data_IF_749651266850
#
_entry.id   IF_749651266850
#
_cell.length_a   1.000
_cell.length_b   1.000
_cell.length_c   1.000
_cell.angle_alpha   90.00
_cell.angle_beta   90.00
_cell.angle_gamma   90.00
#
_symmetry.space_group_name_H-M   'P 1'
#
loop_
_entity.id
_entity.type
_entity.pdbx_description
1 polymer ?
#
# COMPACT_ATOMS: atom_id res chain seq x y z
N UNK A 1 -14.82 1.83 -14.28
CA UNK A 1 -15.30 1.98 -12.78
C UNK A 1 -16.54 1.92 -12.92
N UNK A 2 -17.05 1.58 -13.48
CA UNK A 2 -18.96 1.26 -13.41
C UNK A 2 -18.54 -0.49 -13.48
N UNK A 3 -17.59 -0.65 -14.06
CA UNK A 3 -17.73 -2.21 -13.60
C UNK A 3 -17.60 -2.92 -12.40
N UNK A 4 -16.56 -2.13 -11.74
CA UNK A 4 -16.12 -2.38 -10.20
C UNK A 4 -17.40 -2.68 -9.21
N UNK A 5 -17.98 -0.98 -9.16
CA UNK A 5 -19.52 -1.07 -8.40
C UNK A 5 -20.41 -1.53 -9.14
N UNK A 6 -20.97 -2.06 -10.42
CA UNK A 6 -21.90 -2.87 -10.91
C UNK A 6 -21.70 -4.34 -10.23
N UNK A 7 -19.80 -4.51 -10.19
CA UNK A 7 -19.96 -6.48 -9.82
C UNK A 7 -20.28 -6.24 -8.37
N UNK A 8 -19.91 -4.85 -7.30
CA UNK A 8 -20.08 -5.13 -5.94
C UNK A 8 -21.71 -5.26 -5.41
N UNK A 9 -22.69 -5.06 -6.80
CA UNK A 9 -23.75 -5.09 -6.33
C UNK A 9 -24.55 -3.86 -5.45
N UNK A 10 -25.73 -3.95 -5.19
CA UNK A 10 -26.23 -2.66 -4.28
C UNK A 10 -25.89 -2.05 -3.31
N UNK A 11 -25.72 -1.16 -2.58
CA UNK A 11 -25.63 -1.13 -1.49
C UNK A 11 -26.56 -1.52 -0.33
N UNK A 12 -26.13 -1.61 1.08
CA UNK A 12 -27.27 -2.41 1.93
C UNK A 12 -28.08 -1.16 2.44
N UNK A 13 -28.08 -0.26 2.16
CA UNK A 13 -29.27 0.70 2.26
C UNK A 13 -29.65 1.14 1.37
N UNK A 14 -29.52 0.72 -0.02
CA UNK A 14 -30.69 0.76 -1.54
C UNK A 14 -31.39 -0.60 -1.46
N UNK A 15 -32.66 -0.36 -0.79
CA UNK A 15 -33.59 -1.20 -0.42
C UNK A 15 -34.68 -1.31 -1.27
N UNK A 16 -35.08 -0.23 -1.42
CA UNK A 16 -36.05 0.52 -2.16
C UNK A 16 -35.98 0.96 -3.37
N UNK A 17 -36.59 0.82 -5.46
CA UNK A 17 -36.29 1.47 -6.36
C UNK A 17 -36.12 2.75 -6.01
N UNK A 18 -36.88 3.73 -5.01
CA UNK A 18 -36.36 4.87 -5.43
C UNK A 18 -34.82 5.19 -4.63
N UNK A 19 -34.30 4.63 -3.77
CA UNK A 19 -32.99 4.23 -3.24
C UNK A 19 -32.16 4.35 -4.70
N UNK A 20 -32.27 3.06 -4.97
CA UNK A 20 -31.71 2.57 -6.34
C UNK A 20 -31.62 3.58 -7.42
N UNK A 21 -32.40 3.77 -8.06
CA UNK A 21 -32.71 5.16 -8.57
C UNK A 21 -31.55 5.88 -8.57
N UNK A 22 -31.95 6.86 -7.43
CA UNK A 22 -31.68 7.84 -6.70
C UNK A 22 -29.47 7.79 -6.75
N UNK A 23 -29.04 6.40 -5.80
CA UNK A 23 -27.87 5.85 -6.48
C UNK A 23 -27.47 5.96 -7.38
N UNK A 24 -28.26 5.58 -8.93
CA UNK A 24 -27.48 5.50 -9.92
C UNK A 24 -27.36 6.93 -10.34
N UNK A 25 -28.47 8.04 -10.12
CA UNK A 25 -28.02 8.91 -10.78
C UNK A 25 -27.19 10.08 -10.04
N UNK A 26 -26.83 10.06 -8.52
CA UNK A 26 -26.07 10.39 -7.76
C UNK A 26 -24.89 9.70 -8.19
N UNK A 27 -24.12 8.66 -8.30
CA UNK A 27 -23.11 8.27 -9.65
C UNK A 27 -22.67 9.21 -10.26
N UNK A 28 -23.68 9.18 -10.85
CA UNK A 28 -23.55 9.94 -12.43
C UNK A 28 -23.36 11.17 -12.44
N UNK A 29 -23.98 11.72 -11.30
CA UNK A 29 -24.08 13.73 -11.14
C UNK A 29 -22.51 13.73 -10.79
N UNK A 30 -21.56 12.67 -9.06
CA UNK A 30 -21.05 13.00 -8.65
C UNK A 30 -19.51 12.51 -9.26
N UNK A 31 -19.61 10.89 -9.66
CA UNK A 31 -18.75 10.54 -10.16
C UNK A 31 -18.39 10.62 -11.31
N UNK A 32 -19.04 11.06 -12.24
CA UNK A 32 -19.10 10.47 -14.04
C UNK A 32 -19.42 9.26 -14.39
N UNK A 33 -20.06 8.38 -13.40
CA UNK A 33 -19.98 7.10 -13.88
C UNK A 33 -21.09 6.73 -14.25
N UNK A 34 -21.52 5.97 -15.76
CA UNK A 34 -22.95 5.77 -15.71
C UNK A 34 -23.31 3.94 -15.26
N UNK A 35 -23.76 4.01 -14.71
CA UNK A 35 -24.79 2.73 -14.20
C UNK A 35 -25.53 2.37 -14.84
N UNK A 36 -25.64 0.48 -15.28
CA UNK A 36 -26.69 0.14 -15.89
C UNK A 36 -27.14 -1.04 -14.52
N UNK A 37 -28.21 -0.19 -13.94
CA UNK A 37 -29.24 -0.91 -13.29
C UNK A 37 -29.48 -2.78 -13.01
N UNK A 38 -29.76 -2.94 -14.10
CA UNK A 38 -29.82 -4.60 -14.49
C UNK A 38 -27.86 -5.13 -14.03
N UNK A 39 -27.18 -4.84 -14.46
CA UNK A 39 -26.09 -5.36 -14.25
C UNK A 39 -25.18 -5.46 -12.95
N UNK A 40 -26.02 -4.49 -11.59
CA UNK A 40 -25.88 -3.93 -10.44
C UNK A 40 -25.95 -5.38 -9.50
N UNK A 41 -25.30 -6.99 -10.16
CA UNK A 41 -25.48 -8.21 -8.80
C UNK A 41 -23.53 -8.22 -8.37
N UNK A 42 -23.71 -8.98 -7.40
CA UNK A 42 -22.74 -8.57 -6.36
C UNK A 42 -22.02 -9.94 -7.08
N UNK A 43 -20.75 -9.83 -8.04
CA UNK A 43 -19.92 -10.67 -7.98
C UNK A 43 -18.52 -10.49 -7.79
N UNK A 44 -18.51 -11.36 -6.76
CA UNK A 44 -16.50 -11.03 -5.94
C UNK A 44 -15.43 -11.25 -7.38
N UNK A 45 -15.63 -12.29 -8.09
CA UNK A 45 -14.24 -12.84 -9.02
C UNK A 45 -14.28 -10.89 -9.92
N UNK A 46 -15.58 -10.80 -10.87
CA UNK A 46 -15.61 -9.91 -11.64
C UNK A 46 -15.17 -8.19 -11.06
N UNK A 47 -15.81 -7.93 -9.56
CA UNK A 47 -15.47 -7.13 -8.74
C UNK A 47 -14.18 -6.86 -8.96
N UNK A 48 -13.32 -7.94 -8.31
CA UNK A 48 -11.28 -8.08 -8.32
C UNK A 48 -10.92 -7.85 -9.39
N UNK A 49 -11.15 -8.35 -10.70
CA UNK A 49 -11.32 -7.80 -12.00
C UNK A 49 -10.90 -6.66 -12.60
N UNK A 50 -12.20 -6.05 -12.52
CA UNK A 50 -12.01 -4.91 -12.72
C UNK A 50 -11.53 -3.49 -11.80
N UNK A 51 -11.23 -4.25 -10.60
CA UNK A 51 -10.41 -3.42 -9.49
C UNK A 51 -9.32 -3.41 -9.71
N UNK A 52 -8.73 -4.51 -10.19
CA UNK A 52 -7.62 -4.84 -10.74
C UNK A 52 -6.97 -3.94 -12.16
N UNK A 53 -7.64 -3.76 -12.74
CA UNK A 53 -7.59 -3.05 -14.33
C UNK A 53 -7.61 -1.68 -13.74
N UNK A 54 -8.50 -1.37 -13.51
CA UNK A 54 -8.55 -0.07 -12.53
C UNK A 54 -7.33 0.39 -12.20
N UNK A 55 -6.55 0.24 -10.95
CA UNK A 55 -5.20 -0.08 -10.29
C UNK A 55 -4.15 -0.19 -11.14
N UNK A 56 -4.27 -0.97 -12.31
CA UNK A 56 -2.87 -1.62 -12.86
C UNK A 56 -2.30 -0.49 -13.89
N UNK A 57 -3.35 0.27 -14.13
CA UNK A 57 -3.19 1.38 -15.32
C UNK A 57 -2.24 2.48 -15.07
N UNK A 58 -2.19 2.97 -13.66
CA UNK A 58 -1.32 4.25 -13.50
C UNK A 58 -0.18 3.58 -12.92
N UNK A 59 0.21 2.85 -12.67
CA UNK A 59 1.71 1.93 -12.55
C UNK A 59 2.14 1.56 -14.10
N UNK A 60 1.40 1.16 -14.72
CA UNK A 60 1.44 0.82 -16.07
C UNK A 60 2.43 1.97 -16.82
N UNK A 61 1.96 3.49 -16.49
CA UNK A 61 2.59 4.66 -16.85
C UNK A 61 3.88 4.52 -16.13
N UNK A 62 4.21 4.62 -15.03
CA UNK A 62 5.96 4.59 -14.74
C UNK A 62 6.44 2.50 -14.79
N UNK A 63 6.03 2.06 -15.36
CA UNK A 63 6.66 1.07 -15.68
C UNK A 63 8.31 1.24 -16.28
N UNK A 64 9.22 0.88 -15.33
CA UNK A 64 10.60 0.23 -15.67
C UNK A 64 10.53 -0.29 -16.27
N UNK A 65 11.20 -0.32 -17.90
CA UNK A 65 11.52 -0.74 -18.51
C UNK A 65 12.68 -1.92 -18.76
N UNK A 66 14.16 -0.93 -18.13
CA UNK A 66 15.54 -1.06 -17.89
C UNK A 66 15.28 -2.42 -16.93
N UNK A 67 15.13 -3.57 -17.37
CA UNK A 67 15.09 -4.74 -16.40
C UNK A 67 15.90 -6.62 -16.98
N UNK A 68 16.27 -7.14 -16.35
CA UNK A 68 16.81 -8.23 -17.14
C UNK A 68 15.95 -8.50 -17.32
N UNK A 69 16.07 -9.39 -19.10
CA UNK A 69 15.13 -10.22 -19.52
C UNK A 69 16.04 -11.90 -19.57
N UNK A 70 14.61 -12.94 -20.08
CA UNK A 70 14.91 -13.90 -19.93
C UNK A 70 14.75 -15.01 -20.98
N UNK A 71 15.53 -15.36 -21.86
CA UNK A 71 15.26 -15.65 -22.96
C UNK A 71 15.19 -17.94 -23.04
N UNK A 72 14.99 -18.36 -23.49
CA UNK A 72 15.05 -19.86 -23.81
C UNK A 72 16.01 -19.77 -24.89
N UNK A 73 16.23 -20.28 -25.38
CA UNK A 73 17.14 -20.71 -26.78
C UNK A 73 17.42 -22.22 -27.15
N UNK A 74 17.16 -22.50 -27.93
CA UNK A 74 17.01 -23.55 -28.17
C UNK A 74 17.71 -24.13 -29.68
N UNK A 75 18.42 -23.07 -30.54
CA UNK A 75 19.37 -22.94 -31.75
C UNK A 75 20.86 -22.30 -31.22
N UNK A 76 21.70 -22.31 -31.58
CA UNK A 76 23.23 -21.86 -31.79
C UNK A 76 22.88 -20.28 -32.39
N UNK A 77 22.22 -20.22 -33.59
CA UNK A 77 21.80 -19.12 -34.05
C UNK A 77 21.11 -18.27 -33.45
N UNK A 78 20.26 -18.54 -32.70
CA UNK A 78 19.65 -17.49 -31.79
C UNK A 78 20.63 -17.01 -30.68
N UNK A 79 21.20 -18.01 -29.89
CA UNK A 79 22.57 -17.39 -29.28
C UNK A 79 23.45 -16.79 -29.58
N UNK A 80 23.45 -16.61 -31.27
CA UNK A 80 24.74 -16.04 -31.72
C UNK A 80 24.47 -14.73 -31.96
N UNK A 81 22.84 -14.31 -32.49
CA UNK A 81 21.94 -13.35 -32.98
C UNK A 81 21.69 -12.13 -31.27
N UNK A 82 21.75 -12.68 -30.42
CA UNK A 82 21.96 -12.45 -29.00
C UNK A 82 22.80 -11.89 -28.07
N UNK A 83 24.31 -12.65 -28.53
CA UNK A 83 25.20 -12.69 -27.86
C UNK A 83 26.31 -11.14 -28.81
N UNK A 84 25.77 -11.28 -30.08
CA UNK A 84 26.96 -10.39 -31.15
C UNK A 84 25.70 -8.86 -31.41
N UNK A 85 24.17 -8.56 -30.43
CA UNK A 85 23.54 -7.85 -30.57
C UNK A 85 24.51 -6.52 -29.56
N UNK A 86 24.67 -5.57 -30.19
CA UNK A 86 25.76 -4.56 -29.59
C UNK A 86 24.45 -3.67 -28.41
N UNK A 87 23.08 -3.88 -28.48
CA UNK A 87 22.04 -3.23 -27.59
C UNK A 87 21.78 -4.21 -26.31
N UNK A 88 22.62 -5.72 -26.32
CA UNK A 88 22.12 -6.25 -25.09
C UNK A 88 23.44 -6.66 -24.47
N UNK A 89 23.26 -6.69 -23.35
CA UNK A 89 24.51 -6.84 -22.51
C UNK A 89 23.85 -8.77 -21.61
N UNK A 90 24.82 -9.60 -22.28
CA UNK A 90 24.62 -11.28 -21.99
C UNK A 90 24.96 -10.99 -20.24
N UNK A 91 24.06 -11.12 -19.26
CA UNK A 91 24.68 -11.58 -18.08
C UNK A 91 24.71 -12.80 -17.30
N UNK A 92 23.87 -14.08 -18.23
CA UNK A 92 24.48 -15.40 -17.67
C UNK A 92 23.59 -16.20 -19.17
N UNK A 93 24.36 -17.38 -19.21
CA UNK A 93 24.29 -18.10 -19.93
C UNK A 93 23.80 -19.82 -18.99
N UNK A 94 22.55 -19.98 -18.68
CA UNK A 94 22.18 -21.35 -18.33
C UNK A 94 22.03 -22.42 -18.97
N UNK A 95 22.59 -23.58 -19.31
CA UNK A 95 22.10 -25.13 -19.58
C UNK A 95 21.19 -25.29 -18.73
N UNK A 96 19.83 -25.83 -19.39
CA UNK A 96 18.78 -26.13 -19.12
C UNK A 96 18.88 -27.67 -19.68
N UNK A 97 19.34 -27.80 -20.18
CA UNK A 97 19.41 -29.22 -21.10
C UNK A 97 20.01 -29.16 -22.48
N UNK A 98 20.27 -30.49 -22.82
CA UNK A 98 21.30 -30.33 -24.21
C UNK A 98 20.74 -29.75 -25.55
N UNK A 99 19.38 -29.61 -25.65
CA UNK A 99 18.81 -28.52 -26.55
C UNK A 99 17.93 -27.44 -25.96
N UNK A 100 18.48 -26.46 -24.74
CA UNK A 100 17.80 -25.50 -24.15
C UNK A 100 19.03 -24.81 -23.62
N UNK A 101 19.11 -23.59 -23.89
CA UNK A 101 19.92 -22.67 -22.73
C UNK A 101 19.31 -21.85 -22.82
N UNK A 102 18.89 -21.13 -20.77
CA UNK A 102 18.56 -19.73 -20.50
C UNK A 102 19.60 -18.83 -20.70
N UNK A 103 19.14 -18.12 -21.38
CA UNK A 103 19.98 -17.35 -21.48
C UNK A 103 19.02 -15.66 -20.77
N UNK A 104 20.07 -15.19 -19.37
CA UNK A 104 19.59 -13.62 -19.18
C UNK A 104 20.35 -12.60 -19.66
N UNK A 105 19.54 -11.60 -19.96
CA UNK A 105 20.63 -10.40 -20.83
C UNK A 105 20.08 -8.77 -19.60
N UNK A 106 20.88 -7.97 -20.36
CA UNK A 106 20.09 -6.75 -19.52
C UNK A 106 20.51 -5.69 -21.34
N UNK A 107 19.41 -4.63 -21.53
CA UNK A 107 19.22 -3.81 -22.61
C UNK A 107 20.54 -3.14 -21.88
N UNK A 108 21.20 -2.76 -22.40
CA UNK A 108 22.39 -1.29 -22.80
C UNK A 108 21.78 0.28 -22.00
N UNK A 109 22.35 0.72 -21.45
CA UNK A 109 21.57 1.76 -21.25
C UNK A 109 21.54 2.59 -22.71
N UNK A 110 20.85 3.68 -22.46
CA UNK A 110 20.34 4.64 -23.67
C UNK A 110 19.19 3.13 -25.34
N UNK A 111 19.44 2.24 -24.88
CA UNK A 111 18.69 1.26 -25.56
C UNK A 111 17.61 0.93 -25.28
N UNK A 112 17.47 1.09 -24.17
CA UNK A 112 16.19 0.72 -23.46
C UNK A 112 14.68 1.53 -24.19
N UNK A 113 13.75 0.33 -25.00
CA UNK A 113 12.63 1.00 -25.66
C UNK A 113 11.85 0.97 -24.40
N UNK A 114 11.51 2.55 -24.22
CA UNK A 114 9.91 2.73 -23.50
C UNK A 114 8.80 1.89 -24.00
N UNK A 115 7.65 1.38 -22.97
CA UNK A 115 6.72 1.04 -23.70
C UNK A 115 5.72 2.27 -24.33
N UNK A 116 4.79 1.75 -25.44
CA UNK A 116 3.79 2.89 -25.53
C UNK A 116 2.78 3.60 -24.95
N UNK A 117 2.59 3.00 -23.76
CA UNK A 117 1.72 3.20 -22.70
C UNK A 117 2.41 4.24 -21.55
N UNK A 118 3.94 3.95 -21.74
CA UNK A 118 4.16 4.96 -20.76
C UNK A 118 4.53 6.12 -20.71
N UNK A 119 3.69 6.87 -19.84
CA UNK A 119 3.88 8.30 -19.35
C UNK A 119 3.74 8.68 -18.13
N UNK A 120 5.49 9.08 -17.44
CA UNK A 120 6.31 9.74 -16.24
C UNK A 120 5.03 10.92 -15.96
N UNK A 121 5.29 11.81 -16.74
CA UNK A 121 4.16 12.75 -16.38
C UNK A 121 2.70 11.90 -15.53
N UNK A 122 1.89 11.25 -16.27
CA UNK A 122 0.90 10.93 -15.72
C UNK A 122 1.23 10.48 -14.57
N UNK A 123 2.26 9.01 -14.55
CA UNK A 123 2.05 8.75 -13.12
C UNK A 123 2.94 9.44 -11.94
N UNK A 124 3.73 10.61 -12.39
CA UNK A 124 4.09 11.66 -11.12
C UNK A 124 2.76 12.38 -10.74
N UNK A 125 2.06 12.70 -11.80
CA UNK A 125 0.95 13.41 -10.93
C UNK A 125 -0.38 12.55 -10.62
N UNK A 126 -0.21 11.11 -10.86
CA UNK A 126 -1.42 10.40 -9.73
C UNK A 126 -0.91 10.17 -8.30
N UNK A 127 0.34 9.76 -8.48
CA UNK A 127 0.89 10.03 -7.07
C UNK A 127 0.86 11.11 -6.24
N UNK A 128 0.93 12.13 -6.86
CA UNK A 128 1.22 13.56 -6.49
C UNK A 128 -0.59 13.89 -5.67
N UNK A 129 -1.29 13.80 -6.84
CA UNK A 129 -2.54 13.68 -6.62
C UNK A 129 -3.64 12.88 -5.32
N UNK A 130 -3.03 11.71 -5.60
CA UNK A 130 -3.07 10.96 -4.26
C UNK A 130 -2.29 11.01 -2.78
N UNK A 131 -1.07 11.63 -2.51
CA UNK A 131 -0.40 12.13 -1.79
C UNK A 131 -1.19 13.55 -1.30
N UNK A 132 -1.76 14.45 -2.01
CA UNK A 132 -2.08 15.61 -1.47
C UNK A 132 -3.73 15.44 -1.01
N UNK A 133 -4.08 14.32 -1.50
CA UNK A 133 -5.70 13.68 -1.15
C UNK A 133 -5.60 13.23 0.45
N UNK A 134 -4.36 12.34 0.84
CA UNK A 134 -3.78 12.04 1.80
C UNK A 134 -3.93 12.95 3.03
N UNK A 135 -3.21 14.09 2.69
CA UNK A 135 -2.52 15.44 3.45
C UNK A 135 -3.73 16.13 4.01
N UNK A 136 -4.77 16.31 3.04
CA UNK A 136 -5.76 17.07 3.47
C UNK A 136 -6.59 16.31 5.12
N UNK A 137 -6.96 14.92 4.75
CA UNK A 137 -7.29 14.04 5.55
C UNK A 137 -6.15 14.05 6.81
N UNK A 138 -4.96 13.85 6.49
CA UNK A 138 -4.31 14.21 7.99
C UNK A 138 -4.43 15.84 8.25
N UNK A 139 -4.23 16.69 7.93
CA UNK A 139 -4.86 18.12 7.89
C UNK A 139 -5.46 18.36 8.87
N UNK A 140 -7.00 17.46 9.06
CA UNK A 140 -7.97 17.04 9.95
C UNK A 140 -7.79 16.70 11.18
N UNK A 141 -7.03 15.34 11.57
CA UNK A 141 -6.62 15.00 12.09
C UNK A 141 -5.20 15.17 13.39
N UNK A 142 -4.51 15.83 12.57
CA UNK A 142 -3.25 16.41 12.66
C UNK A 142 -2.25 15.12 13.87
N UNK A 143 -1.96 16.01 14.73
CA UNK A 143 -1.44 14.94 15.78
C UNK A 143 -2.70 13.54 15.90
N UNK A 144 -3.22 13.48 16.43
CA UNK A 144 -3.85 12.17 16.35
C UNK A 144 -4.10 11.41 15.58
N UNK A 145 -3.27 11.27 14.07
CA UNK A 145 -2.83 10.45 13.53
C UNK A 145 -2.09 9.99 13.69
N UNK A 146 -2.02 8.45 13.63
CA UNK A 146 -1.38 7.25 14.51
C UNK A 146 -0.53 6.46 13.50
N UNK A 147 -1.06 6.10 12.26
CA UNK A 147 -0.45 5.65 11.07
C UNK A 147 -1.26 5.87 10.05
N UNK A 148 -0.39 5.89 8.76
CA UNK A 148 -1.39 6.33 7.52
C UNK A 148 -0.20 5.55 6.33
N UNK A 149 -0.91 5.07 5.57
CA UNK A 149 -0.22 4.27 4.34
C UNK A 149 -1.23 4.46 3.05
N UNK A 150 -0.63 4.94 2.28
CA UNK A 150 -1.19 5.34 0.62
C UNK A 150 -2.40 6.14 0.66
N UNK A 151 -3.17 5.17 1.35
CA UNK A 151 -5.38 5.56 1.01
C UNK A 151 -5.78 5.36 2.10
N UNK A 152 -5.18 5.19 3.67
CA UNK A 152 -5.75 4.92 4.82
C UNK A 152 -5.23 5.68 5.84
N UNK A 153 -5.99 6.04 7.14
CA UNK A 153 -5.81 6.82 8.20
C UNK A 153 -6.20 6.22 8.99
N UNK A 154 -5.15 5.75 9.70
CA UNK A 154 -5.26 5.62 11.38
C UNK A 154 -5.49 6.38 12.67
N UNK A 155 -6.47 6.52 13.22
CA UNK A 155 -6.30 7.94 13.84
C UNK A 155 -7.22 8.07 15.13
N UNK A 156 -6.39 8.94 16.05
CA UNK A 156 -7.53 8.99 17.67
C UNK A 156 -8.70 9.87 17.18
N UNK A 157 -10.21 9.10 17.40
CA UNK A 157 -11.18 9.92 17.77
C UNK A 157 -11.43 10.01 18.95
N UNK A 158 -11.83 11.48 19.19
CA UNK A 158 -12.14 12.40 20.41
C UNK A 158 -13.23 13.17 20.58
N UNK A 159 -14.10 13.29 21.92
CA UNK A 159 -15.03 13.99 21.71
C UNK A 159 -15.03 15.06 21.63
N UNK A 160 -15.50 16.34 21.04
CA UNK A 160 -15.10 17.38 20.47
C UNK A 160 -14.36 18.22 19.94
N UNK A 161 -13.51 17.05 19.16
CA UNK A 161 -12.37 17.22 18.01
C UNK A 161 -13.38 16.24 16.23
N UNK A 162 -13.67 16.98 15.39
CA UNK A 162 -13.52 16.57 14.02
C UNK A 162 -13.13 15.30 13.59
N UNK A 163 -14.02 14.21 13.42
CA UNK A 163 -13.70 12.76 12.85
C UNK A 163 -13.42 13.17 11.14
N UNK A 164 -12.37 12.18 10.45
CA UNK A 164 -12.71 12.06 8.78
C UNK A 164 -13.97 11.90 8.29
N UNK A 165 -14.23 12.88 7.67
CA UNK A 165 -15.53 12.54 6.71
C UNK A 165 -15.71 11.84 5.89
N UNK A 166 -16.73 10.44 5.93
CA UNK A 166 -16.68 9.30 5.23
C UNK A 166 -18.03 9.39 4.40
N UNK A 167 -17.67 9.19 3.07
CA UNK A 167 -18.71 8.92 1.86
C UNK A 167 -19.03 7.32 1.06
N UNK A 168 -19.66 7.38 0.35
CA UNK A 168 -20.15 6.38 -0.48
C UNK A 168 -19.16 6.98 -2.30
N UNK A 169 -18.95 8.04 -2.55
CA UNK A 169 -18.78 8.70 -3.75
C UNK A 169 -17.16 7.95 -3.76
N UNK A 170 -16.53 8.04 -5.56
CA UNK A 170 -15.54 7.97 -5.50
C UNK A 170 -14.43 9.19 -5.07
N UNK A 171 -13.68 8.45 -4.48
CA UNK A 171 -12.07 9.47 -3.64
C UNK A 171 -12.35 9.45 -1.98
N UNK A 172 -13.89 9.63 -1.56
CA UNK A 172 -14.20 9.25 -0.50
C UNK A 172 -13.47 8.33 0.35
N UNK A 173 -13.48 8.97 1.85
CA UNK A 173 -12.78 7.88 3.08
C UNK A 173 -14.21 6.78 3.14
N UNK A 174 -13.96 5.75 3.32
CA UNK A 174 -14.99 4.77 4.06
C UNK A 174 -14.21 4.22 5.53
N UNK A 175 -15.23 3.72 6.55
CA UNK A 175 -14.80 2.99 7.40
C UNK A 175 -14.87 1.71 7.27
N UNK A 176 -13.27 0.83 7.24
CA UNK A 176 -12.86 -0.25 7.42
C UNK A 176 -13.14 -0.52 8.18
N UNK A 177 -13.46 -0.58 9.50
CA UNK A 177 -13.35 -1.23 11.01
C UNK A 177 -14.88 -1.56 10.70
N UNK A 178 -15.92 -1.08 10.09
CA UNK A 178 -16.87 -0.74 10.70
C UNK A 178 -17.58 -1.92 9.19
N UNK A 179 -16.66 -1.79 8.06
CA UNK A 179 -17.20 -2.84 7.04
C UNK A 179 -16.63 -4.06 7.07
N UNK A 180 -15.61 -4.42 7.90
CA UNK A 180 -14.94 -5.49 8.08
C UNK A 180 -15.53 -6.19 9.49
N UNK A 181 -16.05 -5.88 10.46
CA UNK A 181 -16.66 -6.01 11.72
C UNK A 181 -17.39 -6.05 12.52
N UNK A 182 -18.20 -4.88 11.24
CA UNK A 182 -19.79 -4.26 12.00
C UNK A 182 -20.03 -3.21 11.91
N UNK A 183 -21.53 -2.43 12.09
CA UNK A 183 -21.56 -1.35 12.67
C UNK A 183 -20.93 -1.26 13.71
N UNK A 184 -20.80 0.17 14.59
CA UNK A 184 -20.69 0.31 15.87
C UNK A 184 -19.07 -0.41 16.46
N UNK A 185 -18.62 -0.65 15.66
CA UNK A 185 -17.01 -1.75 15.80
C UNK A 185 -16.02 -0.26 15.54
N UNK A 186 -15.07 -0.28 16.96
CA UNK A 186 -14.27 0.63 16.68
C UNK A 186 -12.40 -0.11 17.48
N UNK A 187 -11.67 0.40 17.12
CA UNK A 187 -10.65 0.16 17.87
C UNK A 187 -10.18 0.50 19.43
N UNK A 188 -9.85 -0.58 20.01
CA UNK A 188 -9.44 0.12 21.26
C UNK A 188 -8.11 0.48 21.30
N UNK A 189 -7.01 -0.85 20.84
CA UNK A 189 -5.95 -0.28 20.89
C UNK A 189 -5.46 -0.44 19.29
N UNK A 190 -4.19 0.71 19.61
CA UNK A 190 -3.26 0.59 18.24
C UNK A 190 -2.28 0.51 18.24
N UNK A 191 -0.85 -0.36 17.87
CA UNK A 191 0.43 -0.74 17.82
C UNK A 191 1.03 -0.33 16.66
N UNK A 192 1.90 0.73 16.32
CA UNK A 192 2.44 0.43 14.97
C UNK A 192 3.88 0.04 15.11
N UNK A 193 4.97 -0.74 14.82
CA UNK A 193 6.10 -0.96 15.07
C UNK A 193 7.27 0.08 13.80
N UNK A 194 6.35 0.22 12.95
CA UNK A 194 6.89 1.01 11.62
C UNK A 194 5.82 0.62 10.43
N UNK A 195 6.40 1.30 8.82
CA UNK A 195 5.84 0.85 7.97
C UNK A 195 5.12 -0.19 7.32
N UNK A 196 4.05 -0.67 7.49
CA UNK A 196 3.57 -2.25 7.44
C UNK A 196 4.29 -2.98 8.35
N UNK A 197 4.13 -2.55 9.70
CA UNK A 197 4.28 -3.29 10.87
C UNK A 197 3.42 -2.71 11.98
N UNK A 198 1.96 -3.17 11.96
CA UNK A 198 1.40 -2.40 12.95
C UNK A 198 0.38 -4.05 13.49
N UNK A 199 -0.42 -3.75 14.46
CA UNK A 199 -1.21 -4.10 15.16
C UNK A 199 -2.26 -3.91 15.78
N UNK A 200 -3.68 -4.09 15.74
CA UNK A 200 -4.92 -3.21 16.53
C UNK A 200 -6.02 -4.42 16.94
N UNK A 201 -6.62 -4.21 18.46
CA UNK A 201 -7.64 -4.62 18.64
C UNK A 201 -8.96 -3.88 18.27
N UNK A 202 -10.08 -4.62 17.81
CA UNK A 202 -11.29 -4.30 17.45
C UNK A 202 -12.45 -4.99 18.24
N UNK A 203 -12.93 -3.78 19.14
CA UNK A 203 -14.38 -4.49 20.15
C UNK A 203 -15.11 -4.58 18.68
N UNK A 204 -15.78 -5.77 18.74
CA UNK A 204 -17.10 -5.85 17.40
C UNK A 204 -18.47 -5.00 17.84
N UNK A 205 -19.09 -4.78 16.79
CA UNK A 205 -20.40 -3.95 17.61
C UNK A 205 -20.52 -3.16 18.46
N UNK A 206 -19.33 -2.25 19.10
CA UNK A 206 -19.13 -1.76 20.00
C UNK A 206 -18.91 -2.61 21.64
N UNK A 207 -19.26 -3.76 21.68
CA UNK A 207 -18.44 -4.98 23.11
C UNK A 207 -17.17 -4.82 22.77
N UNK A 208 -16.67 -4.81 23.92
CA UNK A 208 -15.30 -4.67 24.71
C UNK A 208 -15.20 -6.30 24.92
N UNK A 209 -15.72 -7.07 25.30
CA UNK A 209 -15.74 -7.93 25.43
C UNK A 209 -15.34 -8.86 24.18
N UNK A 210 -15.91 -8.78 23.11
CA UNK A 210 -15.60 -9.32 22.13
C UNK A 210 -14.65 -8.76 21.06
N UNK A 211 -14.00 -8.66 21.26
CA UNK A 211 -12.10 -8.22 20.85
C UNK A 211 -11.65 -9.43 19.63
N UNK A 212 -11.51 -8.72 18.61
CA UNK A 212 -10.48 -8.92 17.21
C UNK A 212 -9.04 -8.52 17.52
N UNK A 213 -7.89 -9.36 17.08
CA UNK A 213 -7.07 -8.77 17.10
C UNK A 213 -6.68 -9.05 15.75
N UNK A 214 -6.17 -7.81 15.03
CA UNK A 214 -5.38 -7.87 13.48
C UNK A 214 -4.23 -7.28 13.56
N UNK A 215 -3.41 -8.14 12.76
CA UNK A 215 -2.24 -8.03 12.61
C UNK A 215 -1.66 -7.67 10.98
N UNK A 216 -0.48 -7.15 11.13
CA UNK A 216 -0.23 -6.55 9.51
C UNK A 216 1.24 -6.43 9.77
N UNK A 217 1.69 -7.49 8.98
CA UNK A 217 3.45 -7.08 8.73
C UNK A 217 4.15 -7.70 7.84
N UNK A 218 4.83 -6.63 6.64
CA UNK A 218 5.39 -7.20 5.75
C UNK A 218 6.01 -8.07 5.85
N UNK A 219 6.31 -9.42 4.71
CA UNK A 219 7.51 -9.79 5.00
C UNK A 219 7.49 -11.26 5.45
N UNK A 220 6.66 -11.31 6.82
CA UNK A 220 6.35 -11.89 7.49
C UNK A 220 5.06 -12.99 6.58
N UNK A 221 4.48 -14.27 6.55
CA UNK A 221 3.69 -14.98 6.21
C UNK A 221 3.62 -15.59 7.24
N UNK A 222 2.53 -15.62 8.24
CA UNK A 222 1.46 -15.48 8.98
C UNK A 222 0.76 -17.11 9.27
N UNK A 223 1.42 -17.84 9.58
CA UNK A 223 1.10 -19.03 9.16
C UNK A 223 0.80 -20.41 10.76
N UNK A 224 0.68 -21.37 10.96
CA UNK A 224 1.11 -21.89 12.54
C UNK A 224 1.91 -22.39 12.83
N UNK A 225 3.36 -22.12 12.39
CA UNK A 225 4.74 -22.26 12.82
C UNK A 225 4.85 -20.84 13.10
N UNK A 226 4.27 -19.40 13.44
CA UNK A 226 4.58 -18.84 14.06
C UNK A 226 3.36 -17.92 14.53
N UNK A 227 2.47 -17.96 14.21
CA UNK A 227 0.96 -17.69 14.87
C UNK A 227 1.17 -17.07 16.41
N UNK A 228 1.72 -17.76 17.31
CA UNK A 228 2.00 -17.97 18.73
C UNK A 228 3.02 -17.02 18.90
N UNK A 229 4.39 -16.34 17.87
CA UNK A 229 4.79 -15.57 18.14
C UNK A 229 4.59 -14.28 17.75
N UNK A 230 3.95 -14.24 16.60
CA UNK A 230 3.50 -12.86 15.69
C UNK A 230 2.47 -12.57 16.12
N UNK A 231 2.05 -11.62 17.28
CA UNK A 231 1.32 -11.61 18.62
C UNK A 231 1.13 -9.92 18.38
N UNK A 232 -0.14 -9.21 18.80
CA UNK A 232 0.08 -8.41 19.38
C UNK A 232 0.60 -7.77 20.80
N UNK A 233 0.47 -8.82 21.64
CA UNK A 233 1.55 -8.28 22.71
C UNK A 233 2.67 -8.32 22.53
N UNK A 234 3.19 -9.34 21.50
CA UNK A 234 4.79 -9.13 21.32
C UNK A 234 5.27 -8.27 20.74
N UNK A 235 4.59 -7.46 19.17
CA UNK A 235 4.57 -6.13 18.98
C UNK A 235 4.39 -5.24 19.93
N UNK A 236 3.27 -5.13 20.85
CA UNK A 236 3.50 -3.62 21.99
C UNK A 236 4.67 -4.07 22.63
N UNK A 237 5.18 -5.29 23.49
CA UNK A 237 6.55 -5.51 24.07
C UNK A 237 7.39 -4.97 23.29
N UNK A 238 7.63 -4.97 21.97
CA UNK A 238 8.96 -4.72 21.22
C UNK A 238 8.93 -3.00 21.04
N UNK A 239 7.32 -2.53 20.86
CA UNK A 239 7.23 -1.42 20.44
C UNK A 239 7.32 -0.41 22.21
N UNK A 240 7.57 -0.87 22.85
CA UNK A 240 7.41 -0.25 24.54
C UNK A 240 8.95 -0.22 24.89
N UNK A 241 9.61 -1.20 24.11
CA UNK A 241 11.15 -1.67 24.34
C UNK A 241 11.16 -2.87 25.45
N UNK A 242 10.15 -3.25 25.82
CA UNK A 242 10.13 -4.44 26.70
C UNK A 242 11.39 -5.31 26.27
N UNK A 243 11.11 -5.66 24.54
CA UNK A 243 11.94 -6.58 23.99
C UNK A 243 12.72 -6.44 22.70
N UNK A 244 13.84 -6.56 22.42
CA UNK A 244 14.34 -5.74 21.08
C UNK A 244 13.89 -6.37 19.53
N UNK A 245 13.85 -7.58 19.91
CA UNK A 245 13.26 -8.38 18.76
C UNK A 245 13.08 -10.14 18.99
N UNK A 246 12.21 -10.69 17.90
CA UNK A 246 11.37 -11.80 18.08
C UNK A 246 12.26 -12.67 16.70
N UNK A 247 13.12 -13.88 16.76
CA UNK A 247 13.12 -14.94 15.46
C UNK A 247 12.51 -15.64 15.63
N UNK A 248 11.50 -15.25 14.12
CA UNK A 248 10.76 -15.97 13.55
C UNK A 248 11.19 -17.06 12.64
N UNK A 249 10.01 -18.72 13.10
CA UNK A 249 11.32 -19.80 12.06
C UNK A 249 10.55 -19.63 10.99
N UNK A 250 10.65 -20.23 9.87
CA UNK A 250 10.28 -20.19 8.76
C UNK A 250 10.73 -21.77 8.23
N UNK A 251 10.49 -23.01 8.61
CA UNK A 251 11.09 -24.12 8.62
C UNK A 251 10.74 -24.81 6.93
N UNK A 252 10.13 -23.99 6.29
CA UNK A 252 10.05 -24.94 4.51
C UNK A 252 9.85 -23.11 3.96
N UNK A 253 10.92 -22.55 3.74
CA UNK A 253 10.91 -21.05 2.68
C UNK A 253 11.56 -22.37 1.50
N UNK A 254 10.76 -21.79 0.43
CA UNK A 254 11.03 -21.83 -0.72
C UNK A 254 11.96 -20.61 -1.36
N UNK A 255 13.35 -21.14 -1.70
CA UNK A 255 14.38 -20.36 -1.90
C UNK A 255 14.95 -20.94 -3.54
N UNK A 256 15.27 -19.53 -4.27
CA UNK A 256 15.65 -20.09 -5.48
C UNK A 256 17.34 -19.97 -5.46
N UNK A 257 17.95 -20.40 -5.75
CA UNK A 257 19.53 -20.54 -5.80
C UNK A 257 20.01 -19.91 -7.18
N UNK A 258 21.30 -19.76 -7.17
CA UNK A 258 22.09 -19.47 -8.81
C UNK A 258 21.41 -20.43 -9.70
N UNK A 259 21.71 -20.32 -10.48
CA UNK A 259 21.36 -21.04 -11.79
C UNK A 259 19.58 -22.07 -11.72
N UNK A 260 18.52 -20.71 -11.02
CA UNK A 260 17.19 -21.25 -11.02
C UNK A 260 16.76 -22.24 -10.06
N UNK A 261 17.66 -23.19 -9.44
CA UNK A 261 17.63 -24.49 -8.59
C UNK A 261 16.77 -23.79 -7.51
N UNK A 262 15.62 -24.42 -7.15
CA UNK A 262 14.27 -24.11 -6.37
C UNK A 262 15.05 -25.19 -5.16
N UNK A 263 14.99 -24.98 -4.30
CA UNK A 263 15.35 -25.60 -3.03
C UNK A 263 14.31 -25.23 -1.94
N UNK A 264 14.02 -26.24 -0.77
CA UNK A 264 13.06 -25.69 0.33
C UNK A 264 14.31 -26.08 1.61
N UNK A 265 14.69 -25.05 1.74
CA UNK A 265 15.47 -25.30 3.38
C UNK A 265 14.60 -24.19 4.08
N UNK A 266 15.35 -24.60 5.88
CA UNK A 266 14.92 -23.49 7.19
C UNK A 266 15.31 -22.44 6.47
N UNK A 267 14.76 -21.20 7.45
CA UNK A 267 15.30 -19.88 7.46
C UNK A 267 14.86 -19.27 9.20
N UNK A 268 14.96 -17.99 9.11
CA UNK A 268 14.19 -17.30 9.72
C UNK A 268 14.15 -15.85 9.82
N UNK A 269 13.25 -14.94 10.19
CA UNK A 269 13.46 -13.79 10.13
C UNK A 269 13.21 -12.94 11.50
N UNK A 270 14.19 -11.98 11.62
CA UNK A 270 14.22 -11.24 12.77
C UNK A 270 12.70 -10.39 12.37
N UNK A 271 12.38 -10.23 13.55
CA UNK A 271 11.17 -9.59 13.62
C UNK A 271 11.20 -8.30 14.64
N UNK A 272 11.24 -6.99 14.09
CA UNK A 272 11.66 -6.08 15.53
C UNK A 272 10.74 -4.93 14.86
N UNK A 273 10.26 -3.48 15.57
CA UNK A 273 10.14 -2.32 15.52
C UNK A 273 11.52 -1.31 14.46
N UNK A 274 10.86 -0.89 13.45
CA UNK A 274 12.03 -0.42 12.72
C UNK A 274 11.58 0.71 12.12
N UNK A 275 11.73 2.19 12.64
CA UNK A 275 11.88 3.23 12.81
C UNK A 275 12.66 3.85 11.41
N UNK A 276 12.84 3.81 10.74
CA UNK A 276 14.09 4.24 9.65
C UNK A 276 13.83 6.01 9.25
N UNK A 277 12.79 6.88 9.71
CA UNK A 277 12.52 8.09 8.87
C UNK A 277 11.86 8.94 10.47
N UNK A 278 11.70 8.53 11.48
CA UNK A 278 11.21 9.06 12.60
C UNK A 278 12.15 8.34 14.02
N UNK A 279 12.39 9.63 14.96
CA UNK A 279 12.98 9.05 16.33
C UNK A 279 11.92 9.33 17.30
N UNK A 280 11.93 8.19 18.58
CA UNK A 280 11.38 8.31 19.37
C UNK A 280 11.34 9.57 20.49
N UNK A 281 10.81 10.25 21.03
CA UNK A 281 11.05 11.19 21.70
C UNK A 281 10.28 11.52 23.35
N UNK A 282 9.58 10.08 23.15
CA UNK A 282 8.42 8.95 24.56
C UNK A 282 8.82 7.70 24.38
N UNK A 283 7.89 7.51 25.60
CA UNK A 283 7.24 6.05 25.26
C UNK A 283 6.58 5.98 23.87
N UNK A 284 5.28 6.58 24.01
CA UNK A 284 4.47 6.55 22.93
C UNK A 284 4.31 7.71 21.50
N UNK A 285 5.20 8.30 21.87
CA UNK A 285 5.50 9.58 20.57
C UNK A 285 7.11 9.49 19.54
N UNK A 286 6.54 9.63 18.29
CA UNK A 286 8.04 9.68 17.47
C UNK A 286 7.81 10.88 16.57
N UNK A 287 8.66 11.44 16.00
CA UNK A 287 8.53 12.70 15.46
C UNK A 287 9.74 12.18 14.42
N UNK A 288 9.92 13.05 13.06
CA UNK A 288 10.17 12.83 12.07
C UNK A 288 11.85 12.85 12.20
N UNK A 289 12.66 12.61 11.88
CA UNK A 289 14.22 12.92 11.69
C UNK A 289 14.38 14.84 11.23
N UNK A 290 14.91 15.49 12.12
CA UNK A 290 14.59 17.02 11.52
C UNK A 290 13.84 17.71 12.21
N UNK A 291 12.36 17.34 12.76
CA UNK A 291 11.45 17.73 13.55
C UNK A 291 12.47 18.68 14.57
N UNK A 292 12.34 19.90 14.88
CA UNK A 292 12.08 20.78 15.83
C UNK A 292 10.95 20.75 15.40
N UNK A 293 10.53 21.54 17.12
CA UNK A 293 9.39 21.93 17.21
C UNK A 293 9.82 23.19 16.79
N UNK A 294 9.40 24.06 16.01
CA UNK A 294 10.03 25.79 16.19
C UNK A 294 9.31 25.95 17.40
N UNK A 295 9.46 26.32 18.40
CA UNK A 295 8.40 27.08 19.27
C UNK A 295 8.67 28.48 18.32
N UNK A 296 7.58 28.73 18.77
CA UNK A 296 6.79 29.47 17.09
C UNK A 296 8.17 30.95 16.94
N UNK A 297 8.55 30.52 16.04
CA UNK A 297 9.59 31.17 15.48
C UNK A 297 9.62 32.39 15.75
N UNK A 298 10.77 33.16 16.64
CA UNK A 298 10.58 34.25 17.74
C UNK A 298 10.23 35.49 16.63
N UNK A 299 9.56 36.59 16.55
CA UNK A 299 9.40 37.20 16.06
C UNK A 299 10.02 37.93 14.44
N UNK A 300 11.26 37.81 14.84
CA UNK A 300 12.17 38.00 13.67
C UNK A 300 11.88 36.84 12.61
N UNK A 301 11.77 35.81 13.04
CA UNK A 301 11.88 34.50 11.93
C UNK A 301 10.71 34.81 11.09
N UNK A 302 9.05 35.09 11.74
CA UNK A 302 8.18 35.66 10.99
C UNK A 302 8.42 36.76 10.15
N UNK A 303 8.94 37.74 10.26
CA UNK A 303 9.51 38.71 9.64
C UNK A 303 9.68 38.50 8.08
N UNK A 304 11.07 37.56 8.51
CA UNK A 304 11.59 37.15 7.78
C UNK A 304 10.85 35.56 6.76
N UNK A 305 9.59 35.15 7.09
CA UNK A 305 8.80 34.48 6.10
C UNK A 305 7.71 35.19 5.46
N UNK A 306 7.23 36.29 6.18
CA UNK A 306 6.79 37.49 5.82
C UNK A 306 7.52 37.88 4.06
N UNK A 307 8.87 38.27 4.61
CA UNK A 307 9.73 39.29 3.51
C UNK A 307 9.80 38.03 2.61
N UNK A 308 9.88 36.73 2.80
CA UNK A 308 10.65 36.18 1.34
C UNK A 308 8.98 35.59 0.47
N UNK A 309 7.95 35.12 1.43
CA UNK A 309 6.76 35.32 0.52
C UNK A 309 6.46 36.38 -0.13
N UNK A 310 6.55 37.66 -0.25
CA UNK A 310 6.77 38.89 -0.76
C UNK A 310 7.66 39.46 -1.73
N UNK A 311 8.82 38.28 -1.80
CA UNK A 311 9.87 38.36 -2.43
C UNK A 311 9.37 37.10 -3.68
N UNK A 312 8.55 36.67 -3.42
CA UNK A 312 7.98 35.10 -4.39
C UNK A 312 6.73 35.79 -4.75
N UNK A 313 6.29 36.62 -4.59
CA UNK A 313 5.20 37.17 -5.82
C UNK A 313 5.62 38.56 -6.14
N UNK A 314 6.85 39.14 -6.41
CA UNK A 314 7.65 40.07 -7.29
C UNK A 314 8.14 39.59 -8.46
#
# INVERSE_FOLDING_TARGET
MALKIQASGWPSDCETEEQKAKFVEDTLQHDGVTLDPTKMIKNPALRTLAKLMCNSFWGKFGEKTHRPKTELIFTYGNLMSLISDPTKEVTSLLPLSDACLQVTWMPIEDTEESLPSSSLLHAAFTTCFGRMQLYKYLDIVRERALYHDTDSVAYISRPGEPDLPTGSHLGDLTDQVEEDYGPGSFITEFVAGGPKNYSYLVAKGGNIDDVKVCIKVRGITINRSCDELVTFNNLKAMVMGENDNIVVPIPRQIARLPGWKIVTRASSKNWQPVNTKRRRVDVANTVPHGYNAWAEADEEDQDLLEAMDLLADA
#
